data_IF_559013244254
#
_entry.id   IF_559013244254
#
_cell.length_a   1.000
_cell.length_b   1.000
_cell.length_c   1.000
_cell.angle_alpha   90.00
_cell.angle_beta   90.00
_cell.angle_gamma   90.00
#
_symmetry.space_group_name_H-M   'P 1'
#
loop_
_entity.id
_entity.type
_entity.pdbx_description
1 polymer ?
#
# COMPACT_ATOMS: atom_id res chain seq x y z
N UNK A 1 10.61 -5.95 -7.57
CA UNK A 1 9.64 -4.37 -7.28
C UNK A 1 10.39 -3.39 -6.89
N UNK A 2 11.93 -3.59 -6.05
CA UNK A 2 12.51 -2.50 -5.71
C UNK A 2 13.51 -1.63 -7.45
N UNK A 3 13.65 -2.27 -8.05
CA UNK A 3 14.30 -2.05 -9.21
C UNK A 3 14.40 -0.46 -9.82
N UNK A 4 13.05 0.30 -9.94
CA UNK A 4 13.00 1.74 -10.25
C UNK A 4 12.82 2.63 -9.04
N UNK A 5 12.74 1.98 -7.84
CA UNK A 5 12.61 3.11 -6.52
C UNK A 5 14.52 3.87 -6.94
N UNK A 6 14.60 4.85 -6.83
CA UNK A 6 15.70 5.88 -6.57
C UNK A 6 15.86 5.77 -5.43
N UNK A 7 16.69 5.24 -4.60
CA UNK A 7 17.21 5.12 -3.46
C UNK A 7 18.13 5.93 -3.11
N UNK A 8 18.58 6.94 -4.06
CA UNK A 8 19.37 8.33 -3.81
C UNK A 8 18.03 9.50 -3.51
N UNK A 9 16.72 8.80 -3.70
CA UNK A 9 15.84 10.13 -3.16
C UNK A 9 16.23 11.00 -2.03
N UNK A 10 15.92 11.91 -1.86
CA UNK A 10 15.88 12.55 -0.29
C UNK A 10 15.08 11.94 0.33
N UNK A 11 14.56 11.57 0.19
CA UNK A 11 13.44 10.67 1.41
C UNK A 11 14.74 10.05 2.68
N UNK A 12 16.00 9.36 2.08
CA UNK A 12 16.93 8.58 2.59
C UNK A 12 18.33 9.68 3.24
N UNK A 13 18.27 10.95 3.02
CA UNK A 13 18.83 12.11 3.28
C UNK A 13 18.71 13.40 3.78
N UNK A 14 17.69 14.19 3.52
CA UNK A 14 16.88 15.06 4.02
C UNK A 14 15.82 15.44 5.16
N UNK A 15 15.02 13.99 5.41
CA UNK A 15 13.95 13.90 6.17
C UNK A 15 14.73 14.63 7.99
N UNK A 16 13.88 15.07 8.20
CA UNK A 16 14.64 15.71 9.39
C UNK A 16 14.50 15.15 10.43
N UNK A 17 14.79 13.39 10.11
CA UNK A 17 14.97 12.75 11.64
C UNK A 17 16.04 13.28 12.28
N UNK A 18 16.05 13.87 13.26
CA UNK A 18 16.98 14.05 14.26
C UNK A 18 17.95 12.23 14.04
N UNK A 19 19.01 12.21 13.87
CA UNK A 19 19.79 11.05 13.90
C UNK A 19 20.04 10.87 15.08
N UNK A 20 20.41 11.53 16.27
CA UNK A 20 21.15 11.89 17.18
C UNK A 20 20.58 11.79 18.48
N UNK A 21 19.23 11.32 19.41
CA UNK A 21 18.50 11.12 19.94
C UNK A 21 17.71 10.45 19.84
N UNK A 22 16.84 9.67 20.75
CA UNK A 22 15.51 8.71 20.48
C UNK A 22 14.91 9.31 20.74
N UNK A 23 14.06 10.00 19.74
CA UNK A 23 12.99 10.89 18.96
C UNK A 23 12.29 10.25 18.22
N UNK A 24 11.33 9.65 18.81
CA UNK A 24 10.55 9.31 17.94
C UNK A 24 9.70 10.29 16.83
N UNK A 25 9.74 10.34 15.54
CA UNK A 25 8.79 11.34 14.85
C UNK A 25 7.52 11.49 15.37
N UNK A 26 6.82 12.94 15.69
CA UNK A 26 5.62 13.04 15.86
C UNK A 26 4.39 12.51 14.96
N UNK A 27 3.40 12.13 15.51
CA UNK A 27 2.38 11.76 14.46
C UNK A 27 2.06 12.70 13.12
N UNK A 28 2.28 14.08 13.51
CA UNK A 28 2.04 14.72 12.50
C UNK A 28 3.49 14.91 11.41
N UNK A 29 4.71 14.49 12.01
CA UNK A 29 5.59 14.68 11.09
C UNK A 29 5.47 13.41 10.37
N UNK A 30 5.27 12.11 10.82
CA UNK A 30 4.43 11.04 9.91
C UNK A 30 3.62 10.67 9.01
N UNK A 31 2.65 11.48 9.12
CA UNK A 31 1.39 12.54 8.24
C UNK A 31 2.23 12.72 7.04
N UNK A 32 3.06 14.20 7.48
CA UNK A 32 4.00 14.61 6.57
C UNK A 32 4.76 14.04 5.36
N UNK A 33 5.13 12.58 5.59
CA UNK A 33 5.74 11.70 5.15
C UNK A 33 5.35 11.58 3.56
N UNK A 34 5.17 12.69 2.88
CA UNK A 34 4.50 12.32 1.91
C UNK A 34 4.64 11.29 0.59
N UNK A 35 6.08 11.00 0.28
CA UNK A 35 6.46 9.42 -0.14
C UNK A 35 5.97 8.91 0.21
N UNK A 36 6.36 8.59 1.30
CA UNK A 36 5.55 7.41 2.28
C UNK A 36 4.47 6.95 2.15
N UNK A 37 3.81 7.94 2.11
CA UNK A 37 2.03 7.77 2.21
C UNK A 37 1.85 7.15 0.78
N UNK A 38 2.66 7.86 -0.56
CA UNK A 38 2.55 7.27 -1.85
C UNK A 38 2.67 6.10 -1.95
N UNK A 39 4.16 5.75 -1.47
CA UNK A 39 4.91 4.30 -1.36
C UNK A 39 3.90 3.13 -0.85
N UNK A 40 3.11 3.65 0.03
CA UNK A 40 2.06 2.51 1.34
C UNK A 40 0.52 2.72 0.10
N UNK A 41 0.25 3.20 -0.15
CA UNK A 41 -0.92 3.58 -1.16
C UNK A 41 -1.05 2.21 -2.16
N UNK A 42 0.80 3.05 -3.09
CA UNK A 42 0.76 2.19 -4.05
C UNK A 42 1.05 0.70 -4.00
N UNK A 43 1.89 0.14 -2.85
CA UNK A 43 1.62 -1.08 -2.36
C UNK A 43 0.30 -1.59 -2.25
N UNK A 44 -0.25 -0.74 -1.68
CA UNK A 44 -1.39 -1.53 -1.26
C UNK A 44 -2.59 -1.72 -2.08
N UNK A 45 -2.63 -1.02 -3.18
CA UNK A 45 -2.94 -1.23 -4.49
C UNK A 45 -2.27 -2.47 -5.59
N UNK A 46 -1.19 -2.87 -5.54
CA UNK A 46 -0.65 -3.70 -6.51
C UNK A 46 -0.63 -5.06 -5.65
N UNK A 47 -0.74 -5.00 -4.28
CA UNK A 47 -0.80 -6.36 -2.91
C UNK A 47 -1.49 -5.91 -2.07
N UNK A 48 -2.74 -5.86 -2.39
CA UNK A 48 -3.83 -5.18 -0.98
C UNK A 48 -3.87 -6.61 -0.62
N UNK A 49 -3.74 -6.87 1.18
CA UNK A 49 -3.74 -8.17 1.94
C UNK A 49 -5.08 -8.54 1.76
N UNK A 50 -6.10 -8.20 1.69
CA UNK A 50 -7.35 -8.51 0.83
C UNK A 50 -7.75 -8.71 -0.05
N UNK A 51 -7.85 -9.54 -1.01
CA UNK A 51 -7.80 -9.08 -2.46
C UNK A 51 -9.22 -8.99 -3.13
N UNK A 52 -10.49 -9.62 -2.36
CA UNK A 52 -11.85 -9.86 -1.97
C UNK A 52 -12.34 -9.77 -0.96
N UNK A 53 -13.38 -9.18 -0.74
CA UNK A 53 -14.55 -9.17 0.42
C UNK A 53 -15.74 -9.70 -0.38
N UNK A 54 -16.64 -9.88 1.02
CA UNK A 54 -17.95 -9.92 0.36
C UNK A 54 -18.81 -9.22 1.62
N UNK A 55 -19.92 -9.43 0.84
CA UNK A 55 -21.51 -8.50 1.89
C UNK A 55 -22.67 -9.88 1.53
N UNK A 56 -23.56 -10.06 2.39
CA UNK A 56 -24.88 -10.67 2.04
C UNK A 56 -25.70 -9.34 2.08
N UNK A 57 -26.62 -9.32 1.36
CA UNK A 57 -27.65 -8.73 0.94
C UNK A 57 -28.78 -8.99 2.38
N UNK A 58 -28.73 -7.50 3.00
CA UNK A 58 -29.65 -8.13 4.27
C UNK A 58 -31.33 -8.05 3.52
N UNK A 59 -31.94 -6.90 2.21
CA UNK A 59 -33.32 -7.12 1.49
C UNK A 59 -32.58 -7.39 0.45
N UNK A 60 -33.80 -7.20 -0.25
CA UNK A 60 -33.95 -7.45 -1.78
C UNK A 60 -33.49 -5.90 -2.31
N UNK A 61 -32.38 -5.88 -3.20
CA UNK A 61 -31.57 -4.42 -3.78
C UNK A 61 -31.78 -4.49 -5.37
N UNK A 62 -31.48 -3.49 -6.10
CA UNK A 62 -31.23 -3.44 -6.91
C UNK A 62 -29.82 -2.79 -7.17
N UNK A 63 -28.72 -3.22 -7.99
CA UNK A 63 -27.56 -2.57 -7.79
C UNK A 63 -26.93 -2.30 -9.53
N UNK A 64 -26.68 -1.37 -9.78
CA UNK A 64 -26.02 -1.40 -11.84
C UNK A 64 -27.45 -2.11 -12.08
N UNK A 65 -28.52 -1.71 -12.26
CA UNK A 65 -29.43 -2.49 -12.88
C UNK A 65 -30.02 -3.92 -12.63
N UNK A 66 -29.26 -4.38 -11.44
CA UNK A 66 -29.03 -5.82 -11.53
C UNK A 66 -29.93 -6.23 -10.07
N UNK A 67 -31.13 -7.21 -10.29
CA UNK A 67 -31.74 -7.40 -8.89
C UNK A 67 -31.51 -8.63 -8.01
N UNK A 68 -31.31 -8.18 -6.86
CA UNK A 68 -30.76 -9.18 -5.65
C UNK A 68 -31.37 -9.24 -4.73
N UNK A 69 -31.55 -10.83 -4.32
CA UNK A 69 -32.62 -11.02 -3.59
C UNK A 69 -31.75 -10.93 -2.31
N UNK A 70 -32.35 -10.72 -1.44
CA UNK A 70 -32.21 -10.55 0.20
C UNK A 70 -31.49 -12.21 0.31
N UNK A 71 -30.50 -12.00 1.05
CA UNK A 71 -29.69 -12.91 1.68
C UNK A 71 -28.43 -13.89 0.52
N UNK A 72 -28.27 -13.06 -0.67
CA UNK A 72 -27.49 -13.36 -1.46
C UNK A 72 -26.10 -12.89 -1.10
N UNK A 73 -25.40 -13.48 -1.28
CA UNK A 73 -23.63 -13.36 -1.27
C UNK A 73 -23.04 -12.67 -2.84
N UNK A 74 -22.58 -11.25 -2.20
CA UNK A 74 -21.67 -10.13 -3.27
C UNK A 74 -20.56 -10.36 -3.05
N UNK A 75 -19.65 -10.68 -3.80
CA UNK A 75 -18.33 -11.04 -4.06
C UNK A 75 -17.88 -9.27 -4.47
N UNK A 76 -16.87 -8.99 -4.10
CA UNK A 76 -15.98 -7.59 -3.89
C UNK A 76 -14.68 -7.46 -4.50
N UNK A 77 -14.12 -7.99 -5.98
CA UNK A 77 -12.83 -8.30 -6.16
C UNK A 77 -12.32 -7.27 -6.34
N UNK A 78 -11.81 -6.90 -5.73
CA UNK A 78 -11.20 -5.36 -5.22
C UNK A 78 -9.82 -5.54 -5.59
N UNK A 79 -8.95 -6.59 -6.33
CA UNK A 79 -7.98 -6.71 -7.02
C UNK A 79 -8.12 -6.14 -8.03
N UNK A 80 -9.42 -6.72 -8.58
CA UNK A 80 -9.74 -6.34 -10.31
C UNK A 80 -9.81 -4.54 -10.78
N UNK A 81 -10.39 -4.03 -9.52
CA UNK A 81 -10.44 -2.41 -9.68
C UNK A 81 -8.94 -2.17 -9.63
N UNK A 82 -7.87 -2.37 -8.46
CA UNK A 82 -6.25 -1.75 -7.95
C UNK A 82 -5.75 -2.18 -9.27
N UNK A 83 -6.03 -3.55 -10.19
CA UNK A 83 -5.21 -3.36 -11.31
C UNK A 83 -5.83 -3.29 -12.63
N UNK A 84 -7.40 -2.50 -12.44
CA UNK A 84 -7.74 -1.89 -14.02
C UNK A 84 -6.94 -1.14 -14.58
N UNK A 85 -6.78 -1.17 -15.90
CA UNK A 85 -5.95 -0.25 -17.02
C UNK A 85 -7.33 0.99 -17.05
N UNK A 86 -8.36 0.33 -16.92
CA UNK A 86 -9.55 1.41 -17.38
C UNK A 86 -9.54 2.90 -16.22
N UNK A 87 -9.42 1.91 -14.73
CA UNK A 87 -8.97 3.05 -13.76
C UNK A 87 -7.72 3.77 -13.52
N UNK A 88 -6.50 2.90 -13.96
CA UNK A 88 -5.01 3.00 -13.37
C UNK A 88 -3.93 3.68 -14.52
N UNK A 89 -4.67 3.51 -15.76
CA UNK A 89 -4.16 3.89 -17.43
C UNK A 89 -3.07 2.52 -17.62
N UNK A 90 -2.69 2.45 -18.53
CA UNK A 90 -1.66 1.52 -19.15
C UNK A 90 -0.28 1.18 -18.51
N UNK A 91 -0.37 1.38 -17.52
CA UNK A 91 1.29 1.46 -16.65
C UNK A 91 0.35 0.82 -14.80
N UNK A 92 -0.88 0.19 -15.05
CA UNK A 92 -1.75 -0.43 -13.69
C UNK A 92 -1.00 -0.93 -12.99
N UNK A 93 -0.07 -2.32 -13.72
CA UNK A 93 0.97 -2.88 -13.22
C UNK A 93 1.96 -2.74 -12.49
N UNK A 94 2.42 -1.54 -13.06
CA UNK A 94 3.88 -1.08 -11.92
C UNK A 94 3.59 -0.35 -10.98
N UNK A 95 4.80 -0.67 -10.37
CA UNK A 95 4.87 0.20 -8.96
C UNK A 95 5.02 1.47 -9.32
N UNK A 96 4.13 2.64 -9.07
CA UNK A 96 4.56 4.16 -9.31
C UNK A 96 4.17 5.30 -8.31
N UNK A 97 4.92 5.41 -7.42
CA UNK A 97 4.02 5.96 -6.06
C UNK A 97 3.40 7.25 -6.55
N UNK A 98 4.70 8.26 -7.59
CA UNK A 98 4.45 9.21 -7.68
C UNK A 98 3.06 9.65 -8.64
N UNK A 99 2.18 8.42 -9.10
CA UNK A 99 0.92 8.33 -9.38
C UNK A 99 0.06 9.56 -8.82
N UNK A 100 0.13 9.15 -7.03
CA UNK A 100 -0.90 9.85 -6.48
C UNK A 100 -0.94 11.18 -6.02
N UNK A 101 0.36 12.20 -6.82
CA UNK A 101 0.66 13.19 -7.00
C UNK A 101 0.34 14.06 -8.67
N UNK A 102 -0.03 12.72 -9.32
CA UNK A 102 -0.85 13.56 -10.52
C UNK A 102 -2.42 13.65 -10.36
N UNK A 103 -3.39 14.57 -11.32
CA UNK A 103 -4.17 14.93 -11.24
C UNK A 103 -4.82 13.65 -12.60
N UNK A 104 -4.11 11.86 -12.46
CA UNK A 104 -4.32 11.30 -13.44
C UNK A 104 -4.99 10.37 -12.29
N UNK A 105 -4.19 10.08 -11.02
CA UNK A 105 -4.79 9.87 -9.76
C UNK A 105 -6.21 10.18 -9.32
N UNK A 106 -6.63 11.61 -9.77
CA UNK A 106 -8.10 11.76 -9.32
C UNK A 106 -8.82 11.11 -10.03
N UNK A 107 -8.93 10.23 -11.07
CA UNK A 107 -9.45 9.44 -12.00
C UNK A 107 -10.48 8.62 -11.37
N UNK A 108 -9.55 7.89 -10.06
CA UNK A 108 -9.74 6.79 -9.39
C UNK A 108 -11.23 7.33 -8.47
N UNK A 109 -12.62 7.10 -8.08
CA UNK A 109 -13.59 7.35 -7.60
C UNK A 109 -12.93 7.05 -6.08
N UNK A 110 -13.78 7.06 -4.98
CA UNK A 110 -13.41 7.05 -3.37
C UNK A 110 -13.74 5.43 -3.24
N UNK A 111 -14.38 4.58 -4.44
CA UNK A 111 -14.56 3.32 -4.21
C UNK A 111 -13.54 2.15 -5.59
N UNK A 112 -13.05 3.15 -6.29
CA UNK A 112 -11.68 2.36 -6.52
C UNK A 112 -10.47 2.05 -6.29
N UNK A 113 -10.06 2.54 -5.24
CA UNK A 113 -9.16 2.49 -4.24
C UNK A 113 -9.48 2.02 -3.38
N UNK A 114 -9.58 0.73 -2.98
CA UNK A 114 -10.21 0.51 -1.68
C UNK A 114 -9.68 -0.44 -0.44
N UNK A 115 -8.18 -0.36 -0.42
CA UNK A 115 -7.29 -1.05 0.00
C UNK A 115 -7.93 -1.53 1.94
N UNK A 116 -8.25 -0.66 2.01
CA UNK A 116 -8.71 -0.64 3.87
C UNK A 116 -10.37 -0.64 3.40
N UNK A 117 -11.06 -0.57 2.85
CA UNK A 117 -12.63 -0.79 2.56
C UNK A 117 -13.39 0.38 2.52
N UNK A 118 -14.34 0.49 2.98
CA UNK A 118 -15.30 2.09 3.03
C UNK A 118 -16.30 1.42 3.99
N UNK A 119 -16.98 3.15 4.31
CA UNK A 119 -18.10 2.61 5.24
C UNK A 119 -18.22 2.33 6.67
N UNK A 120 -19.16 2.01 7.42
CA UNK A 120 -18.64 1.24 8.80
C UNK A 120 -18.16 0.31 8.93
N UNK A 121 -17.52 -0.59 8.21
CA UNK A 121 -16.89 -2.03 8.44
C UNK A 121 -15.63 -2.31 7.50
N UNK A 122 -15.03 -0.53 7.46
CA UNK A 122 -13.47 -0.20 7.01
C UNK A 122 -12.74 -0.65 7.99
N UNK A 123 -11.48 -1.21 7.75
CA UNK A 123 -10.52 -1.50 8.30
C UNK A 123 -9.88 -0.15 9.88
N UNK A 124 -9.78 -0.82 11.05
CA UNK A 124 -9.46 0.06 12.39
C UNK A 124 -8.00 0.31 12.60
N UNK A 125 -7.30 -0.63 11.62
CA UNK A 125 -5.47 -0.74 12.19
C UNK A 125 -4.88 0.20 10.80
N UNK A 126 -4.26 0.81 11.03
CA UNK A 126 -3.20 1.55 9.85
C UNK A 126 -2.16 2.25 10.13
N UNK A 127 -0.43 1.84 11.08
CA UNK A 127 0.44 2.86 11.23
C UNK A 127 1.45 1.48 11.57
N UNK A 128 2.84 1.61 10.80
CA UNK A 128 4.07 2.14 11.19
C UNK A 128 5.14 1.27 9.95
N UNK A 129 6.45 1.96 9.79
CA UNK A 129 7.76 1.51 9.89
C UNK A 129 8.26 2.79 10.59
N UNK A 130 9.15 3.10 11.35
CA UNK A 130 10.63 3.94 11.14
C UNK A 130 12.00 3.37 12.22
N UNK A 131 12.86 3.90 11.09
CA UNK A 131 14.26 3.02 12.28
C UNK A 131 14.69 1.85 11.27
N UNK A 132 14.00 0.92 10.08
CA UNK A 132 14.63 0.19 9.28
C UNK A 132 15.13 0.42 7.76
N UNK A 133 16.16 0.11 7.03
CA UNK A 133 16.95 0.04 5.98
C UNK A 133 16.39 -1.44 5.82
N UNK A 134 15.42 -1.57 4.20
CA UNK A 134 15.59 -3.07 4.17
C UNK A 134 16.36 -3.07 2.76
N UNK A 135 16.43 -4.35 1.87
CA UNK A 135 17.54 -4.81 1.20
C UNK A 135 16.77 -6.06 0.46
N UNK A 136 16.20 -6.00 -0.90
CA UNK A 136 16.00 -7.42 -1.45
C UNK A 136 17.18 -8.31 -1.53
N UNK A 137 16.37 -9.65 -1.26
CA UNK A 137 17.77 -10.61 -0.70
C UNK A 137 17.81 -11.14 -2.75
N UNK A 138 19.35 -10.55 -3.09
CA UNK A 138 19.90 -11.08 -4.71
C UNK A 138 19.10 -12.27 -4.72
N UNK A 139 17.92 -12.35 -6.13
CA UNK A 139 18.18 -13.54 -6.80
C UNK A 139 16.11 -13.83 -6.52
N UNK A 140 16.24 -13.12 -4.96
CA UNK A 140 14.46 -12.95 -4.65
C UNK A 140 13.07 -12.84 -5.77
N UNK A 141 12.36 -13.59 -6.15
CA UNK A 141 11.58 -13.51 -7.29
C UNK A 141 10.52 -13.29 -6.59
N UNK A 142 9.44 -11.98 -6.03
CA UNK A 142 8.25 -12.33 -5.34
C UNK A 142 7.05 -13.17 -6.22
N UNK A 143 6.57 -13.76 -5.34
CA UNK A 143 5.26 -14.47 -6.34
C UNK A 143 4.07 -14.14 -5.59
N UNK A 144 3.29 -14.06 -5.89
CA UNK A 144 1.68 -13.63 -5.30
C UNK A 144 1.50 -15.46 -5.24
N UNK A 145 1.14 -15.04 -3.60
CA UNK A 145 0.29 -16.40 -2.88
C UNK A 145 -1.02 -16.01 -2.83
N UNK A 146 -2.33 -16.69 -2.91
CA UNK A 146 -3.47 -16.12 -2.28
C UNK A 146 -3.97 -17.15 -1.27
N UNK A 147 -3.90 -16.76 -0.22
CA UNK A 147 -4.39 -17.73 1.21
C UNK A 147 -5.56 -16.43 1.94
N UNK A 148 -5.87 -16.97 3.09
CA UNK A 148 -7.07 -15.61 3.46
C UNK A 148 -6.81 -14.34 3.25
N UNK A 149 -5.15 -14.16 3.45
CA UNK A 149 -4.59 -12.58 2.72
C UNK A 149 -3.53 -12.81 1.96
N UNK A 150 -3.13 -12.15 1.26
CA UNK A 150 -2.02 -12.42 0.35
C UNK A 150 -0.55 -12.14 0.85
N UNK A 151 0.22 -12.82 0.83
CA UNK A 151 1.43 -13.18 1.28
C UNK A 151 2.55 -13.39 0.38
N UNK A 152 3.27 -13.16 0.72
CA UNK A 152 4.95 -13.12 -0.79
C UNK A 152 5.33 -14.90 -0.30
N UNK A 153 5.32 -15.59 -1.50
CA UNK A 153 6.00 -17.09 -1.16
C UNK A 153 7.54 -16.66 -1.38
N UNK A 154 8.19 -17.90 -1.06
CA UNK A 154 7.78 -18.83 0.32
C UNK A 154 7.79 -17.82 1.58
N UNK A 155 8.40 -16.66 1.37
CA UNK A 155 8.70 -15.78 2.61
C UNK A 155 9.19 -14.81 2.37
N UNK A 156 9.19 -13.17 2.74
CA UNK A 156 10.01 -12.44 2.82
C UNK A 156 11.33 -12.21 3.72
N UNK A 157 12.08 -12.50 3.17
CA UNK A 157 13.55 -12.91 4.31
C UNK A 157 14.36 -11.31 3.60
N UNK A 158 14.39 -10.83 4.24
CA UNK A 158 15.20 -9.43 4.59
C UNK A 158 16.81 -9.28 5.57
N UNK A 159 17.85 -8.82 4.27
CA UNK A 159 18.97 -8.63 5.38
C UNK A 159 18.51 -7.26 5.93
N UNK A 160 19.12 -7.27 7.08
CA UNK A 160 18.87 -5.83 8.01
C UNK A 160 20.82 -5.64 8.55
N UNK A 161 21.32 -4.21 8.26
CA UNK A 161 22.46 -4.04 9.01
C UNK A 161 22.24 -2.50 9.73
N UNK A 162 22.53 -2.49 11.35
CA UNK A 162 22.50 -1.23 12.03
C UNK A 162 22.96 0.11 10.95
N UNK A 163 22.44 1.14 10.94
CA UNK A 163 23.10 2.55 10.78
C UNK A 163 23.86 3.09 11.94
N UNK A 164 25.14 2.72 11.52
CA UNK A 164 26.38 3.50 12.28
C UNK A 164 26.46 4.90 12.22
N UNK A 165 25.83 5.95 13.37
CA UNK A 165 25.85 7.23 13.30
C UNK A 165 27.71 7.36 13.40
N UNK A 166 27.97 7.82 12.46
CA UNK A 166 29.29 8.83 11.96
C UNK A 166 29.34 9.94 13.44
N UNK A 167 29.92 9.62 14.85
CA UNK A 167 29.94 10.30 15.91
C UNK A 167 30.78 11.52 15.93
N UNK A 168 30.20 12.65 15.35
CA UNK A 168 30.79 13.29 15.18
C UNK A 168 32.32 14.11 16.21
N UNK A 169 33.76 14.09 15.19
CA UNK A 169 35.06 14.28 16.17
C UNK A 169 34.59 15.38 16.72
N UNK A 170 35.34 15.33 17.96
CA UNK A 170 35.22 16.73 18.57
C UNK A 170 36.63 17.67 18.22
#
# INVERSE_FOLDING_TARGET
MFANLDFTHRMFHDDPFDTTGHNLPSFEAINNLHLLNNVCKESSRLLPVVPVTSRVATKDVTLGGHFIPKNTAIFLPLIVNHHSKELWGEDAEEFRPARWDESEASRAGPYDFLPFLAGGRQCILGLLITNFQFFEKPGFVPRKRQELTMRPSPNMTLLVKPVVSSSVEA
#
